data_IF_088477343871
#
_entry.id   IF_088477343871
#
_cell.length_a   1.000
_cell.length_b   1.000
_cell.length_c   1.000
_cell.angle_alpha   90.00
_cell.angle_beta   90.00
_cell.angle_gamma   90.00
#
_symmetry.space_group_name_H-M   'P 1'
#
loop_
_entity.id
_entity.type
_entity.pdbx_description
1 polymer ?
#
# COMPACT_ATOMS: atom_id res chain seq x y z
N UNK A 1 10.46 16.94 -42.16
CA UNK A 1 9.07 16.23 -40.83
C UNK A 1 8.71 15.26 -41.25
N UNK A 2 9.60 13.55 -41.22
CA UNK A 2 8.83 12.57 -40.97
C UNK A 2 10.33 11.67 -39.86
N UNK A 3 11.17 11.85 -39.68
CA UNK A 3 12.38 10.98 -38.72
C UNK A 3 12.05 10.97 -37.51
N UNK A 4 11.07 11.84 -36.80
CA UNK A 4 10.90 11.81 -35.38
C UNK A 4 9.67 11.40 -34.85
N UNK A 5 9.11 10.96 -35.95
CA UNK A 5 8.12 9.40 -35.99
C UNK A 5 8.81 8.57 -35.67
N UNK A 6 9.77 7.89 -36.26
CA UNK A 6 10.32 6.85 -36.43
C UNK A 6 10.99 6.64 -35.03
N UNK A 7 11.78 7.51 -34.49
CA UNK A 7 12.54 7.24 -33.17
C UNK A 7 11.48 7.25 -32.16
N UNK A 8 10.23 7.39 -32.13
CA UNK A 8 9.12 7.48 -31.43
C UNK A 8 8.58 6.12 -30.99
N UNK A 9 8.72 5.44 -31.91
CA UNK A 9 8.42 4.18 -32.40
C UNK A 9 8.93 3.01 -31.48
N UNK A 10 10.35 3.25 -31.46
CA UNK A 10 11.84 1.98 -31.20
C UNK A 10 11.40 2.28 -29.81
N UNK A 11 11.22 3.47 -29.06
CA UNK A 11 11.37 3.31 -27.44
C UNK A 11 10.22 3.22 -26.85
N UNK A 12 9.08 3.30 -27.26
CA UNK A 12 7.84 2.37 -26.75
C UNK A 12 7.81 1.25 -26.32
N UNK A 13 7.78 0.48 -25.19
CA UNK A 13 7.96 -0.71 -24.89
C UNK A 13 5.92 -0.61 -25.27
N UNK A 14 5.94 -1.24 -25.80
CA UNK A 14 4.25 -1.64 -26.46
C UNK A 14 3.85 -1.92 -24.53
N UNK A 15 2.22 -0.99 -24.95
CA UNK A 15 1.35 -1.16 -24.09
C UNK A 15 1.31 -2.55 -24.05
N UNK A 16 1.62 -3.72 -23.32
CA UNK A 16 1.39 -5.14 -23.27
C UNK A 16 -0.06 -4.88 -22.26
N UNK A 17 -1.08 -4.61 -23.06
CA UNK A 17 -2.36 -5.58 -22.13
C UNK A 17 -1.28 -6.40 -20.75
N UNK A 18 -1.21 -6.43 -19.69
CA UNK A 18 -1.05 -6.74 -18.44
C UNK A 18 -1.90 -8.43 -18.95
N UNK A 19 -1.79 -9.02 -19.29
CA UNK A 19 -2.56 -10.55 -19.13
C UNK A 19 -2.05 -10.87 -18.32
N UNK A 20 -3.28 -10.83 -17.45
CA UNK A 20 -3.30 -11.41 -16.62
C UNK A 20 -2.71 -13.07 -16.28
N UNK A 21 -1.25 -13.02 -16.19
CA UNK A 21 -0.59 -14.35 -16.28
C UNK A 21 -0.21 -14.36 -14.53
N UNK A 22 -1.10 -15.25 -13.69
CA UNK A 22 -1.44 -15.83 -12.52
C UNK A 22 -0.22 -16.61 -12.29
N UNK A 23 0.87 -16.68 -12.89
CA UNK A 23 1.68 -17.54 -12.77
C UNK A 23 2.50 -17.51 -11.33
N UNK A 24 1.83 -18.61 -10.60
CA UNK A 24 2.52 -19.11 -9.41
C UNK A 24 3.71 -18.75 -8.98
N UNK A 25 3.86 -17.09 -8.09
CA UNK A 25 5.28 -16.37 -7.95
C UNK A 25 6.10 -17.44 -7.03
N UNK A 26 7.23 -18.43 -7.78
CA UNK A 26 8.28 -19.29 -7.25
C UNK A 26 9.12 -18.27 -5.92
N UNK A 27 8.56 -19.49 -5.37
CA UNK A 27 8.89 -19.22 -3.73
C UNK A 27 10.48 -19.51 -3.56
N UNK A 28 11.58 -18.11 -3.41
CA UNK A 28 12.76 -18.81 -4.34
C UNK A 28 13.90 -19.21 -3.97
N UNK A 29 13.32 -20.02 -2.07
CA UNK A 29 14.26 -21.38 -1.74
C UNK A 29 13.80 -22.29 -2.03
N UNK A 30 14.69 -22.78 -3.23
CA UNK A 30 14.24 -25.05 -2.97
C UNK A 30 15.20 -24.78 -1.76
N UNK A 31 14.07 -25.81 -0.76
CA UNK A 31 14.59 -26.16 0.20
C UNK A 31 16.09 -27.05 0.13
N UNK A 32 15.99 -27.79 -1.28
CA UNK A 32 17.65 -28.59 -0.84
C UNK A 32 18.52 -28.13 -1.47
N UNK A 33 18.77 -26.86 -1.79
CA UNK A 33 19.74 -25.40 -1.70
C UNK A 33 20.56 -24.94 -0.73
N UNK A 34 21.76 -25.54 -0.37
CA UNK A 34 22.20 -25.52 1.20
C UNK A 34 23.13 -24.25 1.30
N UNK A 35 22.74 -23.33 0.44
CA UNK A 35 23.47 -21.82 0.19
C UNK A 35 22.41 -20.84 0.48
N UNK A 36 22.92 -19.43 0.89
CA UNK A 36 21.89 -18.27 0.40
C UNK A 36 21.90 -17.79 -0.76
N UNK A 37 22.99 -18.11 -1.44
CA UNK A 37 23.28 -17.55 -2.66
C UNK A 37 22.32 -18.63 -4.03
N UNK A 38 21.57 -17.36 -4.38
CA UNK A 38 20.56 -18.35 -5.37
C UNK A 38 21.12 -18.33 -7.00
N UNK A 39 21.74 -17.07 -7.33
CA UNK A 39 22.62 -17.10 -9.28
C UNK A 39 23.51 -16.47 -8.47
N UNK A 40 24.83 -16.42 -9.61
CA UNK A 40 26.00 -16.36 -9.42
C UNK A 40 26.61 -16.35 -11.09
N UNK A 41 26.56 -15.13 -11.68
CA UNK A 41 26.82 -15.43 -12.65
C UNK A 41 28.34 -14.03 -13.72
N UNK A 42 28.76 -14.16 -13.76
CA UNK A 42 29.91 -13.40 -14.80
C UNK A 42 29.17 -12.78 -15.94
N UNK A 43 29.28 -11.59 -16.41
CA UNK A 43 28.39 -10.61 -17.91
C UNK A 43 30.06 -10.22 -18.07
N UNK A 44 30.03 -10.44 -19.56
CA UNK A 44 30.96 -9.43 -20.66
C UNK A 44 30.45 -9.09 -21.87
N UNK A 45 30.45 -7.65 -22.01
CA UNK A 45 30.04 -7.16 -23.32
C UNK A 45 28.37 -7.38 -23.59
N UNK A 46 27.88 -7.36 -22.02
CA UNK A 46 26.36 -7.76 -21.80
C UNK A 46 25.74 -8.72 -22.16
N UNK A 47 26.76 -10.00 -22.27
CA UNK A 47 26.59 -11.66 -22.56
C UNK A 47 27.03 -12.01 -21.49
N UNK A 48 26.22 -12.89 -20.76
CA UNK A 48 26.21 -13.80 -19.59
C UNK A 48 27.46 -15.09 -20.16
N UNK A 49 28.74 -15.25 -19.61
CA UNK A 49 29.27 -15.82 -19.32
C UNK A 49 28.84 -17.29 -19.43
N UNK A 50 28.83 -18.63 -20.36
CA UNK A 50 28.97 -19.86 -20.16
C UNK A 50 30.13 -20.35 -19.27
N UNK A 51 29.89 -20.78 -18.58
CA UNK A 51 30.95 -21.85 -17.80
C UNK A 51 30.52 -23.42 -17.60
N UNK A 52 29.24 -23.69 -18.15
CA UNK A 52 29.44 -25.44 -17.92
C UNK A 52 28.54 -25.95 -16.52
N UNK A 53 29.55 -25.10 -15.88
CA UNK A 53 28.97 -25.34 -14.07
C UNK A 53 28.39 -23.85 -13.02
N UNK A 54 27.68 -24.46 -11.95
CA UNK A 54 27.69 -22.98 -11.04
C UNK A 54 29.26 -22.59 -10.82
N UNK A 55 29.26 -21.53 -10.50
CA UNK A 55 30.29 -20.92 -10.25
C UNK A 55 29.88 -20.09 -8.83
N UNK A 56 31.30 -20.18 -7.56
CA UNK A 56 31.24 -19.52 -6.34
C UNK A 56 31.67 -18.11 -6.68
N UNK A 57 31.11 -17.31 -5.84
CA UNK A 57 31.89 -15.57 -5.65
C UNK A 57 33.12 -15.37 -6.29
N UNK A 58 33.94 -16.53 -5.04
CA UNK A 58 35.39 -16.06 -5.37
C UNK A 58 36.03 -16.66 -6.93
N UNK A 59 35.80 -17.64 -7.51
CA UNK A 59 35.86 -17.66 -8.74
C UNK A 59 35.43 -16.85 -9.84
N UNK A 60 34.07 -16.39 -9.84
CA UNK A 60 33.36 -15.51 -10.92
C UNK A 60 34.60 -14.33 -10.55
N UNK A 61 34.75 -13.52 -9.09
CA UNK A 61 35.80 -12.53 -9.61
C UNK A 61 36.78 -12.37 -9.84
N UNK A 62 37.03 -14.05 -9.47
CA UNK A 62 38.84 -14.06 -10.26
C UNK A 62 38.72 -13.81 -11.99
N UNK A 63 37.57 -14.93 -12.22
CA UNK A 63 37.47 -14.36 -13.94
C UNK A 63 37.37 -13.13 -14.18
N UNK A 64 36.50 -12.22 -13.68
CA UNK A 64 36.12 -10.82 -13.99
C UNK A 64 37.68 -9.96 -13.63
N UNK A 65 38.64 -10.27 -13.01
CA UNK A 65 39.63 -9.57 -12.63
C UNK A 65 40.79 -9.93 -13.83
N UNK A 66 40.74 -11.71 -14.69
CA UNK A 66 41.57 -11.66 -15.46
C UNK A 66 41.33 -11.67 -16.58
N UNK A 67 39.61 -11.11 -17.24
CA UNK A 67 39.31 -10.99 -18.43
C UNK A 67 38.27 -9.78 -18.86
N UNK A 68 38.27 -9.37 -17.63
CA UNK A 68 36.96 -7.78 -17.44
C UNK A 68 35.53 -8.42 -17.50
N UNK A 69 34.83 -7.72 -17.29
CA UNK A 69 33.46 -7.68 -17.06
C UNK A 69 33.14 -7.25 -15.72
N UNK A 70 31.63 -7.91 -15.01
CA UNK A 70 31.15 -7.89 -13.97
C UNK A 70 30.45 -9.19 -13.20
N UNK A 71 30.82 -9.10 -12.19
CA UNK A 71 29.48 -10.60 -11.60
C UNK A 71 28.51 -10.05 -11.09
N UNK A 72 27.56 -10.54 -11.70
CA UNK A 72 26.16 -10.70 -10.18
C UNK A 72 25.80 -11.77 -9.13
N UNK A 73 25.89 -11.55 -8.26
CA UNK A 73 25.38 -12.62 -7.05
C UNK A 73 24.46 -12.30 -6.53
N UNK A 74 22.68 -12.87 -6.57
CA UNK A 74 21.67 -13.05 -6.13
C UNK A 74 21.79 -14.08 -5.06
N UNK A 75 21.56 -13.16 -3.10
CA UNK A 75 21.56 -13.76 -2.19
C UNK A 75 20.23 -13.56 -2.04
N UNK A 76 19.65 -14.77 -1.07
CA UNK A 76 18.44 -14.69 -0.19
C UNK A 76 18.35 -15.10 1.22
N UNK A 77 18.14 -14.04 2.09
CA UNK A 77 18.14 -14.49 3.64
C UNK A 77 19.11 -15.04 4.04
N UNK A 78 20.69 -14.87 3.39
CA UNK A 78 21.61 -14.93 4.07
C UNK A 78 22.18 -14.92 5.94
N UNK A 79 22.81 -15.89 6.17
CA UNK A 79 23.21 -15.60 7.57
C UNK A 79 24.43 -14.98 7.12
N UNK A 80 24.85 -14.32 8.53
CA UNK A 80 25.93 -13.23 8.71
C UNK A 80 27.26 -14.45 8.89
N UNK A 81 27.35 -15.65 8.65
CA UNK A 81 28.49 -16.45 8.21
C UNK A 81 28.72 -16.96 6.72
N UNK A 82 27.44 -16.64 6.35
CA UNK A 82 27.11 -16.91 4.28
C UNK A 82 27.66 -15.44 3.79
N UNK A 83 27.13 -14.30 4.60
CA UNK A 83 27.25 -13.08 3.74
C UNK A 83 28.76 -12.92 4.27
N UNK A 84 29.33 -13.09 5.23
CA UNK A 84 30.83 -12.65 5.92
C UNK A 84 32.16 -13.21 4.72
N UNK A 85 31.74 -14.00 4.06
CA UNK A 85 32.54 -14.43 3.22
C UNK A 85 33.18 -13.92 1.90
N UNK A 86 31.76 -13.39 1.35
CA UNK A 86 31.25 -12.65 0.27
C UNK A 86 31.93 -11.02 0.48
N UNK A 87 31.85 -10.54 1.92
CA UNK A 87 31.95 -9.46 2.30
C UNK A 87 33.09 -8.96 2.41
N UNK A 88 34.32 -9.96 2.96
CA UNK A 88 35.65 -10.08 2.45
C UNK A 88 36.22 -9.93 1.01
N UNK A 89 35.78 -11.08 0.34
CA UNK A 89 36.00 -10.61 -1.04
C UNK A 89 35.83 -9.45 -1.91
N UNK A 90 34.94 -9.23 -1.78
CA UNK A 90 34.57 -7.81 -2.54
C UNK A 90 34.22 -6.82 -1.66
N UNK A 91 34.89 -6.36 -0.51
CA UNK A 91 35.54 -5.18 0.03
C UNK A 91 34.08 -4.39 0.55
N UNK A 92 33.20 -5.38 0.90
CA UNK A 92 32.20 -4.24 1.34
C UNK A 92 31.71 -3.86 2.64
N UNK A 93 31.56 -2.57 2.79
CA UNK A 93 31.62 -1.75 4.23
C UNK A 93 30.88 -2.67 5.12
N UNK A 94 31.80 -3.02 6.44
CA UNK A 94 31.20 -3.42 7.87
C UNK A 94 29.64 -3.39 7.88
N UNK A 95 28.90 -1.97 8.47
CA UNK A 95 27.91 -1.67 8.34
C UNK A 95 26.82 -2.07 7.55
N UNK A 96 27.16 -1.40 6.24
CA UNK A 96 25.87 -2.40 5.00
C UNK A 96 26.25 -3.95 5.29
N UNK A 97 26.98 -4.08 5.47
CA UNK A 97 26.98 -5.92 5.97
C UNK A 97 25.97 -6.14 6.73
N UNK A 98 26.09 -5.39 8.23
CA UNK A 98 25.17 -5.50 9.20
C UNK A 98 23.85 -5.13 9.07
N UNK A 99 23.58 -4.13 8.34
CA UNK A 99 22.58 -3.85 7.39
C UNK A 99 22.05 -4.53 6.86
N UNK A 100 22.64 -5.56 5.66
CA UNK A 100 21.98 -6.51 4.96
C UNK A 100 21.63 -8.12 5.22
N UNK A 101 22.10 -8.23 6.69
CA UNK A 101 21.87 -9.23 7.14
C UNK A 101 20.69 -9.21 8.28
N UNK A 102 20.80 -7.99 9.25
CA UNK A 102 19.59 -7.65 10.08
C UNK A 102 18.19 -7.38 8.96
N UNK A 103 18.18 -6.66 7.82
CA UNK A 103 17.19 -6.09 7.60
C UNK A 103 16.07 -5.28 7.90
N UNK A 104 14.92 -5.00 7.76
CA UNK A 104 14.34 -3.91 8.14
C UNK A 104 14.58 -2.86 7.93
N UNK A 105 15.22 -2.19 6.85
CA UNK A 105 16.03 -1.30 6.44
C UNK A 105 14.89 0.14 6.21
N UNK A 106 14.82 1.18 5.87
CA UNK A 106 14.31 2.21 5.00
C UNK A 106 15.12 2.43 3.88
N UNK A 107 14.39 2.63 2.83
CA UNK A 107 15.09 2.82 1.57
C UNK A 107 16.04 3.76 1.43
N UNK A 108 17.28 3.56 1.32
CA UNK A 108 18.31 4.89 1.10
C UNK A 108 19.42 4.74 0.13
N UNK A 109 20.62 5.79 0.03
CA UNK A 109 21.44 5.35 -0.92
C UNK A 109 22.64 5.66 0.21
N UNK A 110 23.55 5.05 -0.29
CA UNK A 110 25.03 5.28 0.61
C UNK A 110 26.04 4.89 0.11
N UNK A 111 26.70 5.89 0.19
CA UNK A 111 28.55 5.77 -0.89
C UNK A 111 29.72 5.24 0.43
N UNK A 112 29.98 3.76 0.09
CA UNK A 112 31.20 3.30 0.74
C UNK A 112 32.44 3.33 -0.38
N UNK A 113 33.58 4.24 0.25
CA UNK A 113 34.58 4.03 -0.63
C UNK A 113 34.28 4.12 -2.12
N UNK A 114 34.29 2.79 -2.38
CA UNK A 114 34.66 2.08 -4.10
C UNK A 114 33.25 1.26 -4.17
N UNK A 115 32.26 1.63 -3.74
CA UNK A 115 31.01 0.88 -4.03
C UNK A 115 29.57 1.83 -3.36
N UNK A 116 28.67 1.37 -3.92
CA UNK A 116 27.06 2.35 -3.32
C UNK A 116 26.30 0.96 -3.06
N UNK A 117 25.85 1.23 -1.49
CA UNK A 117 24.72 0.44 -0.76
C UNK A 117 23.37 1.11 -1.26
N UNK A 118 22.57 0.69 -2.18
CA UNK A 118 21.39 1.10 -2.30
C UNK A 118 19.98 -0.47 -1.79
N UNK A 119 19.37 0.74 -0.42
CA UNK A 119 17.88 -0.16 -0.06
C UNK A 119 16.19 -0.21 -1.01
N UNK A 120 16.23 -0.84 -1.59
CA UNK A 120 14.67 -1.01 -1.63
C UNK A 120 13.54 -1.76 -0.76
N UNK A 121 12.92 -1.12 -0.69
CA UNK A 121 11.55 -1.98 -0.36
C UNK A 121 10.64 -2.43 -1.36
N UNK A 122 10.51 -3.68 -1.53
CA UNK A 122 9.26 -4.26 -2.07
C UNK A 122 7.94 -4.02 -1.59
N UNK A 123 7.10 -4.45 -2.47
CA UNK A 123 5.70 -3.84 -2.14
C UNK A 123 5.04 -4.64 -3.48
N UNK A 124 4.13 -5.31 -2.55
CA UNK A 124 2.64 -6.35 -3.20
C UNK A 124 1.57 -5.97 -3.20
N UNK A 125 0.59 -5.90 -3.89
CA UNK A 125 -0.53 -6.09 -3.52
C UNK A 125 -1.61 -7.60 -3.38
N UNK A 126 -2.19 -7.74 -2.38
CA UNK A 126 -2.56 -8.93 -1.39
C UNK A 126 -3.76 -8.95 -2.47
N UNK A 127 -3.91 -9.61 -3.50
CA UNK A 127 -5.40 -9.75 -3.56
C UNK A 127 -6.28 -10.37 -2.65
N UNK A 128 -7.71 -9.49 -2.32
CA UNK A 128 -8.99 -10.62 -1.54
C UNK A 128 -9.83 -9.93 -2.32
N UNK A 129 -11.04 -11.07 -1.76
CA UNK A 129 -12.16 -11.17 -2.71
C UNK A 129 -13.37 -9.58 -1.46
N UNK A 130 -12.79 -9.54 -0.46
CA UNK A 130 -13.18 -8.17 0.52
C UNK A 130 -12.35 -7.95 1.31
N UNK A 131 -12.41 -6.48 1.89
CA UNK A 131 -11.52 -6.10 2.58
C UNK A 131 -11.79 -6.11 4.38
N UNK A 132 -11.55 -7.11 4.92
CA UNK A 132 -11.93 -6.97 6.14
C UNK A 132 -10.60 -6.47 7.06
N UNK A 133 -11.14 -6.09 8.47
CA UNK A 133 -10.35 -5.52 9.48
C UNK A 133 -8.94 -6.32 9.78
N UNK A 134 -8.64 -7.56 9.18
CA UNK A 134 -7.35 -8.00 9.77
C UNK A 134 -7.13 -8.05 8.13
N UNK A 135 -7.60 -7.68 6.98
CA UNK A 135 -6.66 -8.37 5.57
C UNK A 135 -5.63 -7.64 5.57
N UNK A 136 -4.49 -8.53 4.66
CA UNK A 136 -3.24 -7.97 4.59
C UNK A 136 -3.38 -7.40 3.09
N UNK A 137 -3.43 -6.18 2.66
CA UNK A 137 -3.57 -5.46 1.47
C UNK A 137 -1.92 -5.43 0.64
N UNK A 138 -1.36 -5.27 1.25
CA UNK A 138 0.26 -5.15 1.25
C UNK A 138 0.97 -5.77 2.11
N UNK A 139 2.07 -6.75 0.90
CA UNK A 139 2.72 -7.82 1.53
C UNK A 139 4.23 -6.33 1.22
N UNK A 140 4.93 -6.40 2.02
CA UNK A 140 6.13 -5.95 1.75
C UNK A 140 7.62 -6.94 2.08
N UNK A 141 8.65 -6.41 1.27
CA UNK A 141 9.82 -7.05 1.03
C UNK A 141 11.19 -6.10 1.14
N UNK A 142 12.82 -6.83 1.39
CA UNK A 142 13.50 -5.79 0.48
C UNK A 142 14.43 -6.25 -0.44
N UNK A 143 15.22 -5.15 -1.02
CA UNK A 143 16.13 -5.92 -1.79
C UNK A 143 17.41 -4.81 -1.74
N UNK A 144 18.57 -5.45 -0.81
CA UNK A 144 19.74 -4.31 -0.95
C UNK A 144 20.75 -4.50 -1.68
N UNK A 145 21.04 -3.65 -2.46
CA UNK A 145 22.16 -3.69 -3.60
C UNK A 145 23.57 -3.30 -3.62
N UNK A 146 24.20 -4.09 -3.51
CA UNK A 146 25.62 -3.46 -3.47
C UNK A 146 26.03 -3.21 -4.64
N UNK A 147 26.81 -2.21 -5.24
CA UNK A 147 27.11 -2.20 -7.08
C UNK A 147 28.50 -1.61 -5.97
N UNK A 148 29.24 -2.23 -7.47
CA UNK A 148 30.43 -2.07 -7.24
C UNK A 148 31.02 -1.48 -9.06
N UNK A 149 32.12 -1.68 -8.85
CA UNK A 149 32.76 -1.38 -10.57
C UNK A 149 32.59 -2.43 -11.56
N UNK A 150 32.80 -3.54 -10.83
CA UNK A 150 32.97 -4.76 -11.67
C UNK A 150 32.14 -5.73 -10.93
N UNK A 151 31.26 -5.37 -9.89
CA UNK A 151 30.31 -6.42 -9.11
C UNK A 151 28.96 -5.66 -8.66
N UNK A 152 27.87 -6.37 -8.71
CA UNK A 152 26.47 -6.55 -8.24
C UNK A 152 26.09 -7.62 -7.39
N UNK A 153 25.97 -6.85 -6.32
CA UNK A 153 25.23 -8.47 -5.29
C UNK A 153 23.95 -7.69 -5.13
N UNK A 154 22.93 -8.24 -4.90
CA UNK A 154 21.45 -8.29 -4.54
C UNK A 154 21.44 -9.31 -2.64
N UNK A 155 20.74 -8.83 -1.98
CA UNK A 155 20.22 -9.27 -0.43
C UNK A 155 18.90 -9.06 -0.87
N UNK A 156 18.44 -10.19 -0.64
CA UNK A 156 16.93 -9.96 -0.73
C UNK A 156 16.06 -10.58 0.69
N UNK A 157 15.30 -10.30 0.89
CA UNK A 157 14.45 -10.16 2.25
C UNK A 157 13.20 -10.63 1.82
N UNK A 158 12.15 -11.28 2.92
CA UNK A 158 10.93 -11.63 2.57
C UNK A 158 10.29 -12.68 1.55
N UNK A 159 9.14 -13.06 1.04
CA UNK A 159 8.69 -14.22 0.35
C UNK A 159 8.25 -13.44 -0.95
N UNK A 160 8.33 -12.10 -1.50
CA UNK A 160 7.78 -12.09 -2.69
C UNK A 160 9.23 -11.21 -3.51
N UNK A 161 8.88 -11.26 -4.84
CA UNK A 161 10.02 -10.36 -5.55
C UNK A 161 11.30 -11.29 -6.31
N UNK A 162 11.02 -12.10 -7.00
CA UNK A 162 12.12 -12.98 -7.32
C UNK A 162 12.53 -12.19 -8.68
N UNK A 163 13.96 -11.94 -8.41
CA UNK A 163 14.44 -10.83 -9.38
C UNK A 163 15.15 -11.92 -10.40
N UNK A 164 14.59 -13.01 -10.78
CA UNK A 164 15.10 -14.25 -12.16
C UNK A 164 14.74 -13.73 -13.01
N UNK A 165 13.06 -13.31 -13.03
CA UNK A 165 12.30 -12.42 -14.44
C UNK A 165 13.28 -11.52 -14.94
N UNK A 166 13.50 -10.34 -13.67
CA UNK A 166 14.18 -9.02 -14.49
C UNK A 166 15.93 -9.45 -14.72
N UNK A 167 16.16 -10.54 -13.71
CA UNK A 167 17.95 -11.09 -14.87
C UNK A 167 17.56 -11.56 -16.44
N UNK A 168 16.15 -12.51 -16.24
CA UNK A 168 16.32 -12.85 -18.05
C UNK A 168 15.85 -11.87 -19.02
N UNK A 169 15.20 -11.03 -18.40
CA UNK A 169 14.90 -9.37 -19.27
C UNK A 169 16.22 -8.57 -19.52
N UNK A 170 16.48 -8.56 -18.30
CA UNK A 170 18.28 -7.96 -19.04
C UNK A 170 19.45 -8.43 -19.78
N UNK A 171 19.31 -10.16 -19.34
CA UNK A 171 20.17 -10.89 -20.27
C UNK A 171 19.56 -10.99 -22.40
N UNK A 172 18.34 -10.65 -22.67
CA UNK A 172 17.33 -10.10 -23.41
C UNK A 172 17.88 -9.01 -24.53
N UNK A 173 18.41 -8.28 -23.52
CA UNK A 173 18.63 -6.85 -23.74
C UNK A 173 20.14 -6.71 -23.35
N UNK A 174 21.51 -7.35 -24.47
CA UNK A 174 23.08 -6.86 -24.14
C UNK A 174 23.20 -5.56 -24.00
N UNK A 175 22.91 -4.68 -24.89
CA UNK A 175 23.05 -3.70 -25.08
C UNK A 175 23.14 -2.82 -23.94
N UNK A 176 21.83 -2.99 -23.13
CA UNK A 176 22.01 -2.15 -21.94
C UNK A 176 22.67 -2.89 -21.11
N UNK A 177 22.78 -4.09 -20.50
CA UNK A 177 24.08 -5.39 -19.50
C UNK A 177 25.27 -4.77 -19.80
N UNK A 178 25.35 -4.61 -21.19
CA UNK A 178 26.83 -3.73 -21.35
C UNK A 178 27.38 -2.87 -20.44
N UNK A 179 25.97 -1.97 -20.52
CA UNK A 179 26.71 -0.79 -19.61
C UNK A 179 26.81 -1.04 -18.12
N UNK A 180 27.20 -2.25 -17.49
CA UNK A 180 27.43 -2.71 -16.02
C UNK A 180 26.55 -2.96 -15.61
N UNK A 181 26.79 -2.84 -14.35
CA UNK A 181 26.17 -2.70 -12.77
C UNK A 181 25.31 -2.02 -12.33
N UNK A 182 25.92 -0.43 -12.84
CA UNK A 182 24.54 0.71 -12.75
C UNK A 182 23.12 0.52 -13.68
N UNK A 183 23.50 -0.67 -14.91
CA UNK A 183 22.26 -1.08 -15.63
C UNK A 183 21.69 -2.34 -14.81
N UNK A 184 21.87 -3.02 -14.11
CA UNK A 184 21.09 -3.93 -12.36
C UNK A 184 20.15 -2.92 -12.13
N UNK A 185 21.32 -1.71 -11.50
CA UNK A 185 20.49 -0.72 -10.63
C UNK A 185 19.79 -0.22 -10.86
N UNK A 186 19.83 0.16 -12.16
CA UNK A 186 18.50 0.64 -12.86
C UNK A 186 17.20 -0.01 -12.75
N UNK A 187 17.48 -1.39 -13.13
CA UNK A 187 16.69 -2.49 -14.07
C UNK A 187 16.01 -2.68 -12.26
N UNK A 188 16.53 -2.90 -11.99
CA UNK A 188 15.67 -3.14 -10.20
C UNK A 188 14.84 -2.09 -9.40
N UNK A 189 15.38 -0.71 -9.70
CA UNK A 189 14.87 0.23 -9.31
C UNK A 189 13.70 0.67 -10.08
N UNK A 190 13.49 0.63 -10.86
CA UNK A 190 12.10 0.57 -12.21
C UNK A 190 11.42 -0.62 -11.94
N UNK A 191 12.02 -1.35 -11.88
CA UNK A 191 11.20 -2.51 -11.35
C UNK A 191 10.06 -2.27 -10.10
N UNK A 192 10.74 -1.91 -9.30
CA UNK A 192 10.32 -1.81 -7.31
C UNK A 192 9.17 0.04 -7.77
N UNK A 193 10.02 0.28 -8.59
CA UNK A 193 8.75 1.60 -8.43
C UNK A 193 7.59 1.33 -9.61
N UNK A 194 7.62 0.18 -11.16
CA UNK A 194 6.63 0.18 -11.09
C UNK A 194 5.81 -1.03 -10.62
N UNK A 195 5.98 -1.55 -9.69
CA UNK A 195 5.23 -2.41 -8.32
C UNK A 195 4.57 -1.54 -7.48
N UNK A 196 4.88 -0.53 -7.20
CA UNK A 196 4.45 0.66 -6.59
C UNK A 196 3.31 0.65 -7.33
N UNK A 197 3.42 1.29 -8.82
CA UNK A 197 2.46 1.98 -9.32
C UNK A 197 1.03 0.90 -9.23
N UNK A 198 1.81 -0.05 -9.62
CA UNK A 198 0.45 -1.53 -9.75
C UNK A 198 -0.16 -1.40 -8.33
N UNK A 199 0.26 -1.63 -7.27
CA UNK A 199 -0.25 -1.27 -6.33
C UNK A 199 -0.41 0.16 -5.79
N UNK A 200 -0.30 1.20 -5.98
CA UNK A 200 -1.32 2.66 -5.84
C UNK A 200 -2.74 2.54 -6.96
N UNK A 201 -2.58 1.86 -7.74
CA UNK A 201 -4.11 1.70 -8.63
C UNK A 201 -4.70 0.51 -7.97
N UNK A 202 -4.31 -0.43 -7.49
CA UNK A 202 -5.19 -1.43 -6.94
C UNK A 202 -5.58 -0.61 -5.13
N UNK A 203 -4.80 0.06 -4.56
CA UNK A 203 -5.18 0.47 -3.23
C UNK A 203 -6.19 1.40 -3.54
N UNK A 204 -6.27 2.23 -4.66
CA UNK A 204 -6.85 3.09 -5.18
C UNK A 204 -8.56 2.58 -5.10
N UNK A 205 -8.53 1.75 -6.05
CA UNK A 205 -9.77 0.95 -6.22
C UNK A 205 -10.22 0.78 -4.50
N UNK A 206 -9.65 -0.16 -3.99
CA UNK A 206 -10.14 -0.37 -2.37
C UNK A 206 -10.65 0.72 -1.65
N UNK A 207 -10.09 2.02 -1.86
CA UNK A 207 -10.58 3.20 -1.20
C UNK A 207 -11.87 3.84 -1.78
N UNK A 208 -11.89 3.79 -3.19
CA UNK A 208 -13.21 4.20 -3.46
C UNK A 208 -14.35 3.05 -3.65
N UNK A 209 -13.91 1.84 -3.66
CA UNK A 209 -15.14 0.90 -2.66
C UNK A 209 -15.65 1.29 -1.31
N UNK A 210 -14.80 1.60 -0.87
CA UNK A 210 -14.73 2.11 0.88
C UNK A 210 -15.25 3.72 0.72
N UNK A 211 -15.19 4.70 0.02
CA UNK A 211 -16.21 5.68 -0.34
C UNK A 211 -17.29 5.53 -0.31
N UNK A 212 -17.58 4.37 -1.43
CA UNK A 212 -19.11 4.58 -2.01
C UNK A 212 -19.74 3.98 -0.90
N UNK A 213 -18.87 2.85 0.10
CA UNK A 213 -20.00 2.46 0.90
C UNK A 213 -20.49 3.26 1.70
N UNK A 214 -19.79 4.09 2.35
CA UNK A 214 -20.02 5.19 3.31
C UNK A 214 -20.95 6.28 2.71
N UNK A 215 -20.43 6.39 1.28
CA UNK A 215 -21.48 7.84 1.35
C UNK A 215 -22.78 7.59 0.27
N UNK A 216 -22.79 5.90 -0.13
CA UNK A 216 -23.99 5.24 -0.88
C UNK A 216 -25.11 5.75 -0.22
N UNK A 217 -26.54 6.03 -0.22
CA UNK A 217 -27.79 6.55 0.78
C UNK A 217 -27.94 5.32 1.03
N UNK A 218 -27.97 4.81 1.66
CA UNK A 218 -28.72 3.50 2.92
C UNK A 218 -30.06 3.37 2.01
N UNK A 219 -30.46 2.65 1.24
CA UNK A 219 -31.49 1.73 0.82
C UNK A 219 -32.37 2.33 2.49
N UNK A 220 -33.40 3.16 2.14
CA UNK A 220 -34.61 3.15 3.19
C UNK A 220 -34.94 1.62 4.20
N UNK A 221 -34.46 1.44 4.74
CA UNK A 221 -35.31 0.02 5.70
C UNK A 221 -34.28 -0.45 6.83
N UNK A 222 -33.38 -0.41 6.45
CA UNK A 222 -32.08 -0.47 7.88
C UNK A 222 -30.90 0.09 7.93
N UNK A 223 -30.61 0.30 9.27
CA UNK A 223 -29.40 0.95 10.04
C UNK A 223 -28.46 0.13 9.23
N UNK A 224 -27.26 0.44 7.93
CA UNK A 224 -26.34 0.32 7.90
C UNK A 224 -25.76 0.57 9.21
N UNK A 225 -25.62 -0.36 10.22
CA UNK A 225 -24.79 -0.01 11.34
C UNK A 225 -23.58 0.46 10.77
N UNK A 226 -23.08 1.39 10.87
CA UNK A 226 -21.89 2.09 9.81
C UNK A 226 -20.50 1.38 9.28
N UNK A 227 -20.42 1.99 7.98
CA UNK A 227 -19.29 1.13 7.51
C UNK A 227 -18.21 1.04 8.51
N UNK A 228 -17.88 -0.50 9.07
CA UNK A 228 -16.77 -0.84 9.61
C UNK A 228 -15.93 0.26 9.81
N UNK A 229 -15.92 0.76 10.69
CA UNK A 229 -14.55 1.68 11.04
C UNK A 229 -13.34 1.14 11.04
N UNK A 230 -12.97 -0.31 11.41
CA UNK A 230 -12.23 -0.94 11.29
C UNK A 230 -11.34 -1.41 10.35
N UNK A 231 -12.15 -1.45 8.82
CA UNK A 231 -11.78 -1.53 7.50
C UNK A 231 -11.24 -0.42 7.17
N UNK A 232 -11.97 1.31 7.44
CA UNK A 232 -11.33 2.19 6.88
C UNK A 232 -10.03 2.44 7.94
N UNK A 233 -9.15 1.95 9.38
CA UNK A 233 -8.43 1.66 9.60
C UNK A 233 -7.59 1.27 9.18
N UNK A 234 -7.88 -0.35 8.92
CA UNK A 234 -6.82 -0.94 8.53
C UNK A 234 -6.31 -0.52 6.66
N UNK A 235 -7.16 0.17 5.83
CA UNK A 235 -6.38 0.65 4.64
C UNK A 235 -5.91 1.52 4.94
N UNK A 236 -6.14 2.30 6.34
CA UNK A 236 -5.14 3.60 6.37
C UNK A 236 -3.93 2.95 7.24
N UNK A 237 -3.89 1.90 7.73
CA UNK A 237 -2.93 1.80 8.50
C UNK A 237 -1.89 0.90 7.04
N UNK A 238 -2.37 -0.05 6.18
CA UNK A 238 -1.90 -0.42 4.63
C UNK A 238 -1.48 0.90 3.99
N UNK A 239 -1.89 2.01 3.83
CA UNK A 239 -1.49 3.38 3.28
C UNK A 239 -0.28 3.84 3.81
N UNK A 240 0.19 3.51 5.32
CA UNK A 240 1.17 3.89 5.78
C UNK A 240 2.35 3.37 5.73
N UNK A 241 2.28 1.64 5.60
CA UNK A 241 3.05 0.79 5.22
C UNK A 241 3.42 1.24 4.06
N UNK A 242 2.63 1.43 2.75
CA UNK A 242 3.08 2.05 1.72
C UNK A 242 3.63 3.14 1.52
N UNK A 243 3.51 4.17 2.31
CA UNK A 243 4.23 5.39 2.05
C UNK A 243 5.63 5.57 2.78
N UNK A 244 5.79 4.97 3.66
CA UNK A 244 6.68 3.90 4.51
C UNK A 244 7.98 3.36 3.43
N UNK A 245 7.33 3.00 2.24
CA UNK A 245 8.35 2.32 1.84
C UNK A 245 8.71 3.22 0.32
N UNK A 246 7.54 4.38 0.08
CA UNK A 246 7.49 5.03 -1.50
C UNK A 246 8.19 6.38 -1.04
N UNK A 247 8.38 7.20 0.53
CA UNK A 247 8.88 8.69 0.70
C UNK A 247 10.18 8.94 0.73
N UNK A 248 10.75 7.91 1.53
CA UNK A 248 12.26 7.67 2.02
C UNK A 248 13.05 7.46 0.36
N UNK A 249 12.36 6.66 -0.62
CA UNK A 249 13.27 6.20 -1.85
C UNK A 249 13.00 7.42 -2.94
N UNK A 250 12.56 8.53 -2.71
CA UNK A 250 12.40 9.65 -3.71
C UNK A 250 14.03 10.28 -3.27
N UNK A 251 14.65 10.47 -2.37
CA UNK A 251 15.80 11.45 -2.29
C UNK A 251 16.62 10.35 -3.00
N UNK A 252 17.17 9.62 -2.54
CA UNK A 252 18.06 8.25 -3.71
C UNK A 252 17.86 8.40 -5.23
N UNK A 253 16.68 8.03 -5.49
CA UNK A 253 16.55 8.07 -7.00
C UNK A 253 16.66 9.43 -7.83
N UNK A 254 16.44 10.68 -6.96
CA UNK A 254 17.01 11.88 -7.06
C UNK A 254 18.36 12.36 -7.41
N UNK A 255 18.79 12.15 -6.25
CA UNK A 255 20.46 11.62 -6.61
C UNK A 255 20.87 10.73 -7.12
N UNK A 256 20.89 9.45 -7.51
CA UNK A 256 21.20 8.97 -8.69
C UNK A 256 20.61 9.63 -10.29
N UNK A 257 19.78 10.44 -10.25
CA UNK A 257 19.55 11.35 -11.75
C UNK A 257 19.70 12.16 -11.91
N UNK A 258 20.53 12.86 -11.05
CA UNK A 258 20.72 14.61 -10.56
C UNK A 258 22.48 14.69 -10.69
N UNK A 259 23.32 13.75 -9.83
CA UNK A 259 24.78 13.85 -9.53
C UNK A 259 25.32 12.72 -10.45
N UNK A 260 26.17 13.19 -11.20
CA UNK A 260 26.82 11.92 -11.61
C UNK A 260 27.85 11.19 -10.69
N UNK A 261 27.50 9.97 -10.77
CA UNK A 261 28.25 8.91 -9.49
C UNK A 261 29.20 8.40 -10.51
N UNK A 262 30.81 8.22 -9.72
CA UNK A 262 31.85 6.92 -10.84
C UNK A 262 31.48 5.88 -11.09
N UNK A 263 30.57 5.53 -10.58
CA UNK A 263 29.67 4.09 -10.02
C UNK A 263 28.47 4.11 -11.26
N UNK A 264 28.16 5.14 -11.68
CA UNK A 264 26.55 5.22 -12.64
C UNK A 264 27.41 5.52 -14.00
N UNK A 265 26.65 4.75 -15.30
CA UNK A 265 26.90 5.26 -16.19
C UNK A 265 26.50 6.46 -16.67
N UNK A 266 26.89 7.28 -17.06
CA UNK A 266 26.15 8.18 -17.84
C UNK A 266 24.99 7.84 -19.18
N UNK A 267 24.97 6.96 -19.66
CA UNK A 267 23.94 7.28 -20.56
C UNK A 267 22.68 5.89 -19.50
N UNK A 268 23.06 5.80 -18.45
CA UNK A 268 22.03 5.06 -17.12
C UNK A 268 21.70 6.07 -16.34
N UNK A 269 22.30 7.07 -16.42
CA UNK A 269 21.87 8.08 -15.49
C UNK A 269 21.18 9.15 -15.43
N UNK A 270 20.51 9.01 -17.41
CA UNK A 270 19.03 9.71 -17.90
C UNK A 270 17.98 8.92 -17.31
N UNK A 271 17.97 7.93 -17.16
CA UNK A 271 16.65 6.68 -16.71
C UNK A 271 16.32 6.34 -15.35
N UNK A 272 17.18 6.82 -14.64
CA UNK A 272 17.13 7.15 -13.25
C UNK A 272 16.32 8.40 -12.99
N UNK A 273 15.92 9.63 -13.96
CA UNK A 273 15.00 10.56 -14.06
C UNK A 273 13.65 10.24 -13.86
N UNK A 274 13.48 9.24 -15.24
CA UNK A 274 11.97 8.55 -15.44
C UNK A 274 11.56 7.64 -14.01
N UNK A 275 12.73 6.70 -13.46
CA UNK A 275 11.96 6.41 -12.59
C UNK A 275 12.27 7.03 -11.12
N UNK A 276 12.57 8.56 -10.67
CA UNK A 276 12.28 9.24 -9.92
C UNK A 276 11.29 9.88 -10.33
N UNK A 277 10.62 10.34 -11.65
CA UNK A 277 9.50 10.48 -11.98
C UNK A 277 7.90 10.33 -11.51
N UNK A 278 8.41 8.56 -11.84
CA UNK A 278 7.45 7.80 -11.90
C UNK A 278 7.12 7.56 -10.13
N UNK A 279 7.86 7.37 -9.30
CA UNK A 279 8.49 7.51 -7.81
C UNK A 279 7.45 8.69 -7.19
N UNK A 280 8.00 10.01 -7.53
CA UNK A 280 7.25 11.52 -7.29
C UNK A 280 5.67 10.66 -7.21
N UNK A 281 5.40 10.73 -8.54
CA UNK A 281 3.56 10.39 -8.81
C UNK A 281 3.12 9.40 -7.93
N UNK A 282 3.95 7.91 -7.84
CA UNK A 282 2.94 7.27 -7.04
C UNK A 282 3.28 7.92 -5.35
N UNK A 283 4.40 8.77 -4.99
CA UNK A 283 4.36 9.50 -3.90
C UNK A 283 3.13 10.51 -3.38
N UNK A 284 2.90 11.13 -4.33
CA UNK A 284 1.46 12.25 -4.26
C UNK A 284 0.59 11.22 -4.08
N UNK A 285 0.17 10.34 -4.94
CA UNK A 285 -1.26 9.43 -4.82
C UNK A 285 -1.19 9.07 -3.10
N UNK A 286 -0.04 8.58 -2.77
CA UNK A 286 -0.26 7.80 -1.56
C UNK A 286 -0.25 8.54 -0.46
N UNK A 287 -0.14 9.98 -0.58
CA UNK A 287 0.02 10.91 0.66
C UNK A 287 -1.76 11.81 0.23
N UNK A 288 -1.70 11.52 -1.26
CA UNK A 288 -3.58 11.78 -1.32
C UNK A 288 -4.46 10.72 -0.61
N UNK A 289 -4.24 9.53 -0.73
CA UNK A 289 -4.74 8.48 -0.24
C UNK A 289 -4.92 8.41 1.78
N UNK A 290 -4.21 8.75 2.14
CA UNK A 290 -4.17 9.66 3.60
C UNK A 290 -4.78 10.32 3.83
N UNK A 291 -5.17 11.19 3.40
CA UNK A 291 -6.12 12.50 3.26
C UNK A 291 -7.60 12.05 2.50
N UNK A 292 -7.45 11.21 1.80
CA UNK A 292 -8.95 10.75 1.36
C UNK A 292 -9.59 9.77 2.82
N UNK A 293 -8.79 8.92 2.93
CA UNK A 293 -9.18 8.14 4.08
C UNK A 293 -9.48 9.06 5.27
N UNK A 294 -8.83 10.24 5.70
CA UNK A 294 -9.05 10.58 7.24
C UNK A 294 -10.20 11.74 6.80
N UNK A 295 -11.16 11.77 5.25
CA UNK A 295 -11.84 12.63 4.95
C UNK A 295 -13.24 11.51 5.51
N UNK A 296 -13.16 10.36 4.76
CA UNK A 296 -13.74 9.30 4.82
C UNK A 296 -14.13 9.00 6.00
N UNK A 297 -13.59 8.86 7.06
CA UNK A 297 -13.62 8.61 8.23
C UNK A 297 -14.17 9.37 9.05
N UNK A 298 -14.08 11.08 8.71
CA UNK A 298 -14.55 11.98 9.34
C UNK A 298 -16.39 12.22 9.35
N UNK A 299 -16.18 11.73 7.95
CA UNK A 299 -17.64 11.67 7.06
C UNK A 299 -18.32 10.80 7.96
N UNK A 300 -17.94 9.06 8.09
CA UNK A 300 -18.87 8.32 8.61
C UNK A 300 -19.00 8.43 9.81
N UNK A 301 -18.46 9.31 10.69
CA UNK A 301 -18.38 9.66 12.35
C UNK A 301 -19.61 11.00 12.15
N UNK A 302 -19.46 11.92 11.58
CA UNK A 302 -20.45 12.67 11.08
C UNK A 302 -21.81 12.09 10.96
N UNK A 303 -21.80 11.10 10.21
CA UNK A 303 -23.37 10.29 9.68
C UNK A 303 -23.49 9.59 10.94
N UNK A 304 -22.81 8.78 12.18
CA UNK A 304 -23.22 8.18 13.02
C UNK A 304 -24.02 9.32 13.92
N UNK A 305 -23.29 10.07 13.97
CA UNK A 305 -23.75 11.57 15.31
C UNK A 305 -24.92 12.22 14.52
N UNK A 306 -25.46 11.97 13.34
CA UNK A 306 -26.58 12.45 12.67
C UNK A 306 -27.54 11.26 12.85
N UNK A 307 -27.31 10.07 12.71
CA UNK A 307 -28.23 8.85 13.43
C UNK A 307 -28.66 9.56 14.93
N UNK A 308 -27.85 9.41 15.40
CA UNK A 308 -28.08 9.32 17.12
C UNK A 308 -28.80 10.32 17.28
N UNK A 309 -28.75 11.28 16.74
CA UNK A 309 -29.64 12.39 17.22
C UNK A 309 -30.94 12.30 16.68
N UNK A 310 -31.25 12.09 15.42
CA UNK A 310 -32.66 11.58 14.74
C UNK A 310 -33.09 10.68 15.32
N UNK A 311 -32.34 9.70 15.99
CA UNK A 311 -32.91 8.46 17.32
C UNK A 311 -32.91 9.54 18.35
N UNK A 312 -32.51 10.28 18.88
CA UNK A 312 -32.87 10.82 19.94
C UNK A 312 -34.16 11.52 20.09
N UNK A 313 -33.97 12.47 18.79
CA UNK A 313 -35.66 12.76 18.37
C UNK A 313 -36.56 12.17 18.43
N UNK A 314 -36.54 10.70 18.28
CA UNK A 314 -37.36 9.82 18.16
C UNK A 314 -38.44 9.71 19.48
N UNK A 315 -36.96 9.30 20.36
CA UNK A 315 -37.14 8.95 21.73
C UNK A 315 -38.13 10.40 22.68
N UNK A 316 -37.52 11.52 22.25
CA UNK A 316 -38.46 12.46 23.23
C UNK A 316 -39.51 12.82 22.40
N UNK A 317 -39.50 12.53 21.12
CA UNK A 317 -40.77 12.74 20.65
C UNK A 317 -42.06 11.78 21.39
N UNK A 318 -41.16 10.56 21.22
CA UNK A 318 -42.11 9.73 21.89
C UNK A 318 -42.95 9.79 23.56
N UNK A 319 -41.95 10.33 24.16
CA UNK A 319 -42.07 10.50 25.75
C UNK A 319 -42.31 11.99 25.96
N UNK A 320 -42.62 12.85 25.16
CA UNK A 320 -43.66 14.14 25.44
C UNK A 320 -45.11 13.33 24.59
N UNK A 321 -45.89 12.83 23.68
CA UNK A 321 -46.56 11.88 23.51
C UNK A 321 -46.80 11.44 24.92
N UNK A 322 -46.27 10.31 25.83
CA UNK A 322 -46.80 9.87 26.71
C UNK A 322 -46.79 10.56 27.85
N UNK A 323 -46.00 11.68 28.19
CA UNK A 323 -46.36 12.20 28.98
C UNK A 323 -47.80 12.93 29.44
N UNK A 324 -48.53 12.97 28.19
CA UNK A 324 -49.98 13.87 28.40
C UNK A 324 -51.05 12.89 28.83
N UNK A 325 -50.95 11.96 28.29
CA UNK A 325 -52.12 10.98 29.27
C UNK A 325 -51.64 10.14 30.70
N UNK A 326 -50.41 10.38 30.44
CA UNK A 326 -49.70 10.03 32.34
C UNK A 326 -50.14 11.14 33.28
N UNK A 327 -49.95 12.53 32.93
CA UNK A 327 -50.07 13.72 33.58
C UNK A 327 -52.07 13.23 33.76
N UNK A 328 -52.61 13.17 32.64
CA UNK A 328 -54.12 13.04 33.05
C UNK A 328 -54.05 12.32 33.74
N UNK A 329 -53.74 10.76 33.79
CA UNK A 329 -54.10 9.36 34.61
C UNK A 329 -53.42 10.17 35.95
N UNK A 330 -52.62 10.57 36.12
CA UNK A 330 -51.95 11.36 37.66
C UNK A 330 -52.90 12.48 37.85
N UNK A 331 -53.97 13.00 37.60
CA UNK A 331 -54.28 14.11 38.13
C UNK A 331 -55.94 13.35 38.88
N UNK A 332 -56.61 12.54 37.42
CA UNK A 332 -57.66 12.01 38.32
C UNK A 332 -57.12 10.49 38.90
N UNK A 333 -56.25 10.69 38.89
CA UNK A 333 -55.95 9.54 40.36
C UNK A 333 -55.76 9.79 41.26
N UNK A 334 -55.57 11.26 41.88
CA UNK A 334 -55.53 12.03 42.80
C UNK A 334 -56.97 11.98 44.04
N UNK A 335 -57.13 11.52 45.45
CA UNK A 335 -58.15 11.28 46.33
C UNK A 335 -58.71 12.96 47.19
N UNK A 336 -58.96 13.53 46.03
CA UNK A 336 -59.82 15.11 46.13
C UNK A 336 -61.02 14.39 46.40
N UNK A 337 -61.37 15.17 47.68
CA UNK A 337 -63.09 15.13 47.73
C UNK A 337 -64.07 15.77 46.79
N UNK A 338 -64.05 17.22 46.17
CA UNK A 338 -64.41 18.15 45.04
C UNK A 338 -63.76 17.91 43.81
N UNK A 339 -64.11 17.16 43.33
CA UNK A 339 -64.24 17.08 41.54
C UNK A 339 -65.50 16.67 41.18
N UNK A 340 -65.74 18.00 40.40
CA UNK A 340 -67.73 18.04 39.89
C UNK A 340 -67.58 17.09 38.80
N UNK A 341 -66.30 16.52 37.78
CA UNK A 341 -66.24 15.89 36.86
C UNK A 341 -66.58 14.47 36.71
N UNK A 342 -66.04 14.18 38.02
CA UNK A 342 -66.52 12.35 38.62
C UNK A 342 -67.22 11.92 38.45
N UNK A 343 -68.67 13.11 38.78
CA UNK A 343 -69.69 12.92 38.74
C UNK A 343 -71.26 13.06 37.46
N UNK A 344 -70.08 13.63 36.48
CA UNK A 344 -70.54 13.81 35.52
C UNK A 344 -70.43 12.48 34.33
N UNK A 345 -71.87 12.04 33.99
CA UNK A 345 -71.91 10.95 33.38
C UNK A 345 -71.26 10.68 32.04
N UNK A 346 -70.79 11.86 31.24
CA UNK A 346 -69.54 11.68 30.37
C UNK A 346 -68.35 12.12 30.66
N UNK A 347 -68.34 13.07 32.04
CA UNK A 347 -67.13 13.30 32.22
C UNK A 347 -65.33 12.00 31.85
N UNK A 348 -65.48 11.09 31.83
CA UNK A 348 -64.52 10.13 31.58
C UNK A 348 -64.33 10.21 29.99
N UNK A 349 -65.48 9.84 29.40
CA UNK A 349 -65.69 9.55 27.56
C UNK A 349 -64.68 11.52 27.06
N UNK A 350 -65.39 12.33 27.55
CA UNK A 350 -64.69 13.55 27.20
C UNK A 350 -63.43 13.83 27.31
N UNK A 351 -63.21 13.51 28.86
CA UNK A 351 -61.30 13.65 28.92
C UNK A 351 -60.36 12.12 28.16
N UNK A 352 -61.15 11.55 27.58
CA UNK A 352 -60.22 10.67 27.02
C UNK A 352 -60.04 11.09 25.45
N UNK A 353 -61.65 11.35 25.13
CA UNK A 353 -61.41 12.35 23.78
C UNK A 353 -60.26 13.61 23.52
N UNK A 354 -60.52 14.28 24.54
CA UNK A 354 -59.32 15.57 24.71
C UNK A 354 -58.24 14.86 24.95
N UNK A 355 -57.68 13.74 25.42
CA UNK A 355 -56.22 13.67 25.92
C UNK A 355 -55.62 12.66 24.45
N UNK A 356 -56.71 12.23 24.07
CA UNK A 356 -56.22 11.63 22.23
C UNK A 356 -56.12 12.57 21.67
N UNK A 357 -57.25 13.68 21.48
CA UNK A 357 -56.99 14.69 20.20
C UNK A 357 -55.54 15.17 20.68
N UNK A 358 -55.23 15.57 21.61
CA UNK A 358 -54.24 16.21 21.81
C UNK A 358 -52.84 15.87 21.70
N UNK A 359 -52.55 14.06 22.16
CA UNK A 359 -51.62 13.22 21.63
C UNK A 359 -51.73 13.29 20.27
N UNK A 360 -52.59 12.92 19.08
CA UNK A 360 -52.42 13.43 17.87
C UNK A 360 -52.00 14.57 17.18
N UNK A 361 -52.41 15.70 17.71
CA UNK A 361 -51.90 17.11 17.39
C UNK A 361 -50.65 17.16 17.74
N UNK A 362 -49.96 16.46 19.07
CA UNK A 362 -48.54 16.55 18.67
C UNK A 362 -48.15 15.47 18.09
N UNK A 363 -48.85 14.28 17.71
CA UNK A 363 -47.93 13.43 16.94
C UNK A 363 -47.93 14.20 15.36
N UNK A 364 -48.97 14.66 14.69
CA UNK A 364 -48.90 15.21 13.82
C UNK A 364 -47.76 16.73 13.46
N UNK A 365 -47.99 17.16 14.55
CA UNK A 365 -46.66 18.19 14.71
C UNK A 365 -45.28 18.10 14.51
N UNK A 366 -45.19 17.06 15.40
CA UNK A 366 -43.59 16.09 15.09
C UNK A 366 -43.14 15.51 14.05
N UNK A 367 -44.49 14.73 13.54
CA UNK A 367 -44.56 14.28 12.40
C UNK A 367 -43.76 15.32 11.08
N UNK A 368 -44.73 16.38 11.11
CA UNK A 368 -44.63 17.27 10.30
C UNK A 368 -43.12 18.42 10.41
N UNK A 369 -42.82 18.15 11.74
CA UNK A 369 -41.13 18.43 11.92
C UNK A 369 -40.25 17.77 11.37
N UNK A 370 -40.67 16.49 10.92
CA UNK A 370 -39.49 15.56 10.76
C UNK A 370 -39.17 14.62 12.18
N UNK A 371 -39.57 15.23 13.45
CA UNK A 371 -39.14 14.30 14.50
C UNK A 371 -39.41 12.71 14.65
N UNK A 372 -40.36 12.51 13.81
CA UNK A 372 -40.90 10.89 13.89
C UNK A 372 -41.07 11.09 12.37
#
# INVERSE_FOLDING_TARGET
MSMIRDLRAAVRPSRISLRKDTGVYDTTRDPSTPTAVVDCAVYRDGARVDTGKPMTPHEAMRLVRRDGGFVWIGMHEPTEAEFAGIAREFGLHPLAVEDAVQAHQRPKLERYDDSLFTVFKTIHYVEHDQLTANSEVVETGEVMCFTGRDFFITVRHGGQGSLRALRHRLQDDPELLAKGPSAVLHAIADHVVDGYVAVADAVQDDIDEVETEVFSPGRRGGVSRGVDSARIYQLKREVLEFKRAVSPLLRPMQLLSERPMRLIDPDIQKYFRDVADHLARVQEQVIGFDELLNSILQANLAQASVAQNEDMRKITAWAAIIAVPTMVCGVYGMNFKYMPELHWKYGYPVIMMLTGVICLGIHRTLKRNGWL
#
